data_IF_297548030926
#
_entry.id   IF_297548030926
#
_cell.length_a   1.000
_cell.length_b   1.000
_cell.length_c   1.000
_cell.angle_alpha   90.00
_cell.angle_beta   90.00
_cell.angle_gamma   90.00
#
_symmetry.space_group_name_H-M   'P 1'
#
loop_
_entity.id
_entity.type
_entity.pdbx_description
1 polymer ?
#
# COMPACT_ATOMS: atom_id res chain seq x y z
N UNK A 1 24.31 -0.73 -7.57
CA UNK A 1 23.46 -0.67 -8.47
C UNK A 1 22.43 -1.78 -9.15
N UNK A 2 21.63 -1.87 -7.97
CA UNK A 2 20.74 -2.74 -8.10
C UNK A 2 19.70 -2.90 -9.77
N UNK A 3 19.57 -2.04 -10.46
CA UNK A 3 19.51 -2.09 -12.02
C UNK A 3 20.07 -1.26 -12.78
N UNK A 4 21.04 -1.04 -12.80
CA UNK A 4 21.72 -0.30 -13.52
C UNK A 4 21.43 1.09 -13.80
N UNK A 5 20.91 1.44 -13.58
CA UNK A 5 20.38 3.09 -13.48
C UNK A 5 21.47 4.12 -12.00
N UNK A 6 22.57 4.50 -13.34
CA UNK A 6 23.25 5.71 -12.12
C UNK A 6 22.49 6.97 -11.81
N UNK A 7 22.24 6.54 -10.89
CA UNK A 7 21.66 8.10 -10.23
C UNK A 7 23.15 9.15 -10.56
N UNK A 8 22.99 10.10 -11.08
CA UNK A 8 24.20 11.56 -11.26
C UNK A 8 23.79 12.42 -10.25
N UNK A 9 22.74 12.19 -9.74
CA UNK A 9 22.49 13.34 -7.89
C UNK A 9 23.03 13.40 -7.27
N UNK A 10 23.06 14.72 -6.32
CA UNK A 10 23.80 14.47 -4.72
C UNK A 10 22.59 13.60 -4.04
N UNK A 11 22.87 13.63 -2.68
CA UNK A 11 22.27 13.27 -1.94
C UNK A 11 21.23 14.06 -1.40
N UNK A 12 21.58 15.31 -1.38
CA UNK A 12 20.24 16.68 -1.31
C UNK A 12 19.17 16.40 -2.17
N UNK A 13 19.61 16.34 -3.65
CA UNK A 13 19.03 16.02 -4.57
C UNK A 13 17.83 15.25 -4.52
N UNK A 14 18.30 14.09 -4.03
CA UNK A 14 17.46 12.59 -3.86
C UNK A 14 16.91 13.08 -2.84
N UNK A 15 17.39 13.11 -1.68
CA UNK A 15 16.06 14.23 -1.15
C UNK A 15 14.77 14.76 -1.36
N UNK A 16 15.32 15.95 -1.99
CA UNK A 16 14.19 16.49 -2.08
C UNK A 16 13.00 16.02 -3.27
N UNK A 17 13.67 15.11 -3.56
CA UNK A 17 12.64 14.26 -4.68
C UNK A 17 11.97 13.35 -3.85
N UNK A 18 12.58 12.21 -2.44
CA UNK A 18 11.79 11.64 -1.67
C UNK A 18 11.19 12.39 -0.48
N UNK A 19 10.83 13.01 -0.20
CA UNK A 19 10.67 13.93 0.65
C UNK A 19 9.59 15.46 0.46
N UNK A 20 8.52 15.55 0.88
CA UNK A 20 7.60 16.57 0.95
C UNK A 20 7.87 17.77 1.15
N UNK A 21 7.71 19.12 1.16
CA UNK A 21 8.16 20.30 1.71
C UNK A 21 7.69 20.20 2.79
N UNK A 22 7.93 21.14 3.73
CA UNK A 22 7.39 21.51 5.15
C UNK A 22 5.69 22.52 5.18
N UNK A 23 5.64 23.00 3.59
CA UNK A 23 4.87 23.89 3.13
C UNK A 23 3.83 22.87 2.17
N UNK A 24 3.89 21.78 2.41
CA UNK A 24 2.99 20.68 1.56
C UNK A 24 1.58 20.37 1.69
N UNK A 25 0.86 20.94 0.68
CA UNK A 25 -0.60 21.76 1.06
C UNK A 25 -1.32 20.78 1.02
N UNK A 26 -1.44 19.47 0.39
CA UNK A 26 -2.47 18.15 0.28
C UNK A 26 -2.04 16.94 -0.17
N UNK A 27 -2.62 15.96 -0.07
CA UNK A 27 -2.44 14.41 -0.36
C UNK A 27 -2.10 13.84 -1.37
N UNK A 28 -2.61 14.82 -2.52
CA UNK A 28 -2.02 14.82 -3.84
C UNK A 28 -1.10 15.29 -4.15
N UNK A 29 -0.15 16.28 -3.58
CA UNK A 29 1.12 16.62 -3.66
C UNK A 29 2.19 15.92 -2.79
N UNK A 30 1.58 15.15 -1.66
CA UNK A 30 2.48 14.16 -1.23
C UNK A 30 2.62 13.29 -1.81
N UNK A 31 1.85 12.43 -2.45
CA UNK A 31 1.88 10.97 -3.52
C UNK A 31 2.36 11.30 -4.54
N UNK A 32 2.56 12.65 -5.20
CA UNK A 32 3.89 12.79 -6.25
C UNK A 32 4.99 12.25 -5.41
N UNK A 33 5.43 11.99 -5.01
CA UNK A 33 6.58 11.70 -4.18
C UNK A 33 7.08 10.42 -4.55
N UNK A 34 5.97 9.64 -4.74
CA UNK A 34 5.93 8.18 -5.17
C UNK A 34 6.47 8.05 -6.53
N UNK A 35 6.28 8.69 -7.05
CA UNK A 35 6.42 8.78 -9.01
C UNK A 35 7.90 8.30 -8.93
N UNK A 36 8.91 8.78 -8.16
CA UNK A 36 10.67 8.54 -8.47
C UNK A 36 10.64 7.29 -8.05
N UNK A 37 10.21 6.57 -6.81
CA UNK A 37 10.81 5.62 -6.36
C UNK A 37 10.28 4.29 -7.25
N UNK A 38 8.71 4.67 -7.43
CA UNK A 38 8.13 3.26 -8.38
C UNK A 38 8.83 3.18 -9.89
N UNK A 39 9.57 4.21 -10.55
CA UNK A 39 10.48 4.32 -11.74
C UNK A 39 11.63 3.15 -11.73
N UNK A 40 11.93 3.12 -10.23
CA UNK A 40 13.21 2.22 -10.02
C UNK A 40 12.67 0.97 -9.75
N UNK A 41 11.67 0.95 -8.99
CA UNK A 41 11.10 -0.53 -8.50
C UNK A 41 9.99 -1.29 -9.59
N UNK A 42 10.45 -1.28 -11.17
CA UNK A 42 9.89 -1.82 -12.28
C UNK A 42 10.54 -2.68 -12.55
N UNK A 43 11.25 -3.89 -12.15
CA UNK A 43 12.18 -5.03 -12.16
C UNK A 43 11.87 -5.78 -11.10
N UNK A 44 12.10 -7.32 -11.55
CA UNK A 44 11.65 -8.48 -10.62
C UNK A 44 12.68 -8.28 -9.56
N UNK A 45 13.93 -8.37 -9.49
CA UNK A 45 15.02 -8.20 -9.00
C UNK A 45 15.34 -6.77 -8.31
N UNK A 46 14.95 -5.75 -8.77
CA UNK A 46 14.68 -4.75 -7.56
C UNK A 46 13.35 -4.61 -6.94
N UNK A 47 12.53 -4.95 -6.79
CA UNK A 47 11.44 -5.37 -5.67
C UNK A 47 11.70 -6.37 -5.17
N UNK A 48 12.64 -7.45 -5.19
CA UNK A 48 13.35 -8.24 -4.38
C UNK A 48 14.34 -7.65 -2.89
N UNK A 49 15.22 -6.88 -3.90
CA UNK A 49 16.29 -6.48 -3.22
C UNK A 49 16.22 -5.29 -2.41
N UNK A 50 14.47 -4.08 -3.20
CA UNK A 50 14.05 -3.42 -2.35
C UNK A 50 13.38 -3.76 -0.82
N UNK A 51 12.58 -5.49 -0.83
CA UNK A 51 12.13 -5.68 0.46
C UNK A 51 13.17 -6.13 1.64
N UNK A 52 14.36 -6.94 0.97
CA UNK A 52 15.12 -7.79 1.54
C UNK A 52 15.98 -6.44 2.60
N UNK A 53 16.30 -4.95 1.92
CA UNK A 53 16.73 -3.83 2.32
C UNK A 53 15.80 -3.43 3.49
N UNK A 54 14.66 -3.36 3.38
CA UNK A 54 13.66 -3.05 4.09
C UNK A 54 13.31 -3.93 5.16
N UNK A 55 13.52 -5.00 5.26
CA UNK A 55 13.50 -6.24 6.37
C UNK A 55 14.80 -6.15 7.23
N UNK A 56 16.10 -6.22 6.34
CA UNK A 56 17.13 -5.90 7.29
C UNK A 56 17.28 -4.45 7.74
N UNK A 57 16.77 -3.66 7.54
CA UNK A 57 17.39 -2.03 8.40
C UNK A 57 15.91 -1.89 9.35
N UNK A 58 14.50 -2.82 9.00
CA UNK A 58 13.66 -3.08 10.22
C UNK A 58 14.12 -4.18 11.31
N UNK A 59 14.77 -5.10 11.02
CA UNK A 59 15.18 -5.99 11.85
C UNK A 59 16.86 -5.09 13.14
N UNK A 60 17.30 -4.27 12.42
CA UNK A 60 18.49 -3.60 12.94
C UNK A 60 18.14 -2.59 13.58
N UNK A 61 17.07 -2.09 13.58
CA UNK A 61 16.12 -1.07 14.47
C UNK A 61 15.09 -2.07 15.84
N UNK A 62 15.41 -3.60 15.84
CA UNK A 62 14.44 -4.56 16.55
C UNK A 62 13.24 -4.58 16.40
N UNK A 63 12.70 -4.29 14.83
CA UNK A 63 10.97 -4.36 14.92
C UNK A 63 11.00 -6.11 14.75
N UNK A 64 10.43 -6.57 15.58
CA UNK A 64 10.28 -7.99 15.42
C UNK A 64 9.13 -8.71 14.67
N UNK A 65 7.69 -7.78 14.05
CA UNK A 65 7.01 -7.82 12.69
C UNK A 65 6.81 -6.55 12.14
N UNK A 66 6.75 -6.98 11.18
CA UNK A 66 6.00 -5.58 9.97
C UNK A 66 5.54 -6.81 9.07
N UNK A 67 4.38 -5.42 8.55
CA UNK A 67 3.51 -5.50 7.13
C UNK A 67 3.87 -5.06 6.03
N UNK A 68 4.52 -5.48 5.48
CA UNK A 68 5.11 -4.70 4.14
C UNK A 68 3.89 -4.26 3.41
N UNK A 69 3.66 -2.71 2.81
CA UNK A 69 2.61 -2.80 2.18
C UNK A 69 2.89 -1.95 0.44
N UNK A 70 2.15 -2.57 -0.62
CA UNK A 70 2.49 -1.61 -1.54
C UNK A 70 1.36 -2.04 -2.77
N UNK A 71 1.30 -1.47 -3.83
CA UNK A 71 0.47 -1.69 -5.01
C UNK A 71 0.94 -2.67 -6.19
N UNK A 72 0.86 -4.08 -6.30
CA UNK A 72 1.29 -4.31 -7.56
C UNK A 72 1.31 -3.83 -8.77
N UNK A 73 -0.16 -3.24 -9.25
CA UNK A 73 -0.21 -3.06 -10.29
C UNK A 73 1.18 -1.73 -10.94
N UNK A 74 1.37 -0.25 -9.46
CA UNK A 74 2.14 0.51 -10.06
C UNK A 74 3.63 0.09 -10.64
N UNK A 75 3.78 -1.82 -10.56
CA UNK A 75 5.21 -2.03 -10.91
C UNK A 75 5.34 -2.67 -12.57
N UNK A 76 4.15 -2.32 -13.51
CA UNK A 76 4.19 -3.31 -14.39
C UNK A 76 4.53 -2.83 -15.24
N UNK A 77 5.01 -1.55 -15.64
CA UNK A 77 5.43 -0.66 -16.57
C UNK A 77 6.61 -0.77 -17.51
N UNK A 78 7.73 -1.95 -16.89
CA UNK A 78 8.65 -2.43 -17.79
C UNK A 78 7.88 -4.03 -18.09
N UNK A 79 6.57 -4.27 -17.99
CA UNK A 79 6.21 -5.66 -18.44
C UNK A 79 6.25 -6.50 -17.66
N UNK A 80 6.12 -6.59 -16.66
CA UNK A 80 6.13 -7.16 -15.25
C UNK A 80 4.17 -7.21 -15.40
N UNK A 81 3.70 -8.85 -15.03
CA UNK A 81 2.46 -8.73 -14.44
C UNK A 81 2.20 -8.70 -13.34
N UNK A 82 1.07 -8.27 -12.51
CA UNK A 82 0.85 -8.52 -11.11
C UNK A 82 1.26 -9.58 -10.18
N UNK A 83 1.12 -10.85 -10.49
CA UNK A 83 1.57 -12.07 -10.41
C UNK A 83 3.44 -12.09 -9.85
N UNK A 84 4.10 -11.55 -11.04
CA UNK A 84 5.46 -11.64 -11.18
C UNK A 84 5.82 -10.49 -9.68
N UNK A 85 5.43 -9.53 -9.73
CA UNK A 85 5.71 -8.36 -8.62
C UNK A 85 5.37 -9.09 -7.33
N UNK A 86 4.30 -9.66 -7.16
CA UNK A 86 3.92 -10.75 -5.76
C UNK A 86 4.77 -11.43 -5.40
N UNK A 87 5.34 -12.25 -6.29
CA UNK A 87 6.19 -13.42 -6.55
C UNK A 87 7.80 -12.71 -6.20
N UNK A 88 7.71 -11.80 -6.69
CA UNK A 88 9.58 -10.90 -6.44
C UNK A 88 9.63 -10.44 -4.80
N UNK A 89 7.88 -9.85 -4.30
CA UNK A 89 8.29 -9.96 -3.29
C UNK A 89 8.20 -10.36 -2.75
N UNK A 90 7.09 -11.46 -2.19
CA UNK A 90 7.70 -12.95 -1.32
C UNK A 90 9.17 -12.86 -1.42
N UNK A 91 9.50 -13.39 -2.51
CA UNK A 91 10.92 -13.97 -2.82
C UNK A 91 11.57 -12.79 -1.74
N UNK A 92 11.38 -11.83 -1.55
CA UNK A 92 12.30 -10.65 -0.38
C UNK A 92 12.23 -10.72 0.92
N UNK A 93 11.03 -11.48 1.45
CA UNK A 93 10.61 -11.72 2.11
C UNK A 93 11.42 -13.04 3.03
N UNK A 94 12.50 -13.65 1.92
CA UNK A 94 13.03 -14.98 2.19
C UNK A 94 12.98 -15.75 3.16
N UNK A 95 11.16 -16.37 3.23
CA UNK A 95 10.66 -17.02 4.13
C UNK A 95 10.40 -16.83 6.00
N UNK A 96 10.77 -15.35 6.19
CA UNK A 96 10.76 -14.61 7.41
C UNK A 96 8.90 -15.11 7.88
N UNK A 97 9.05 -15.31 8.99
CA UNK A 97 7.42 -15.35 10.02
C UNK A 97 7.44 -14.74 10.20
N UNK A 98 8.37 -13.42 10.52
CA UNK A 98 7.73 -12.36 11.01
C UNK A 98 7.59 -10.77 10.06
N UNK A 99 8.05 -10.89 8.96
CA UNK A 99 7.84 -9.91 7.65
C UNK A 99 6.97 -10.60 6.57
N UNK A 100 5.73 -9.77 6.54
CA UNK A 100 4.82 -10.06 5.64
C UNK A 100 4.40 -8.83 4.57
N UNK A 101 3.43 -9.26 3.91
CA UNK A 101 3.04 -8.23 3.19
C UNK A 101 1.88 -8.05 2.98
N UNK A 102 0.68 -7.00 2.92
CA UNK A 102 0.06 -6.20 2.34
C UNK A 102 -0.40 -5.61 0.99
N UNK A 103 -1.26 -6.55 -0.15
CA UNK A 103 -1.14 -5.85 -1.22
C UNK A 103 -2.27 -4.52 -1.54
N UNK A 104 -2.53 -3.65 -1.97
CA UNK A 104 -3.00 -2.59 -2.19
C UNK A 104 -4.05 -1.99 -2.98
N UNK A 105 -4.82 -2.42 -3.50
CA UNK A 105 -5.85 -1.92 -4.47
C UNK A 105 -5.45 -0.56 -4.56
N UNK A 106 -5.61 0.20 -5.53
CA UNK A 106 -5.82 1.86 -5.73
C UNK A 106 -7.05 2.25 -5.85
N UNK A 107 -7.01 3.47 -5.36
CA UNK A 107 -7.87 4.63 -5.35
C UNK A 107 -7.83 5.15 -7.16
N UNK A 108 -8.76 5.18 -7.96
CA UNK A 108 -9.05 5.76 -9.33
C UNK A 108 -9.97 5.35 -9.89
N UNK A 109 -9.97 6.11 -11.26
CA UNK A 109 -11.22 6.15 -11.82
C UNK A 109 -11.26 4.67 -12.90
N UNK A 110 -10.26 4.32 -13.21
CA UNK A 110 -9.88 3.10 -14.52
C UNK A 110 -9.35 2.04 -13.59
N UNK A 111 -9.04 1.88 -12.26
CA UNK A 111 -8.51 0.32 -11.51
C UNK A 111 -9.46 -0.61 -11.29
N UNK A 112 -10.59 -0.56 -11.62
CA UNK A 112 -11.30 -1.68 -10.97
C UNK A 112 -10.76 -2.99 -12.08
N UNK A 113 -10.34 -3.65 -12.75
CA UNK A 113 -9.90 -4.59 -13.26
C UNK A 113 -8.42 -4.86 -12.55
N UNK A 114 -7.69 -4.03 -12.29
CA UNK A 114 -6.38 -4.31 -11.73
C UNK A 114 -6.89 -4.30 -10.34
N UNK A 115 -7.76 -3.97 -9.59
CA UNK A 115 -7.88 -4.42 -8.07
C UNK A 115 -8.37 -5.42 -8.07
N UNK A 116 -9.55 -6.06 -9.00
CA UNK A 116 -9.81 -7.53 -8.85
C UNK A 116 -8.69 -8.08 -9.25
N UNK A 117 -7.79 -7.98 -9.67
CA UNK A 117 -6.32 -9.22 -9.95
C UNK A 117 -5.73 -9.33 -8.69
N UNK A 118 -5.19 -7.84 -8.02
CA UNK A 118 -4.69 -7.73 -7.16
C UNK A 118 -5.35 -8.39 -5.65
N UNK A 119 -6.92 -8.32 -5.63
CA UNK A 119 -8.12 -9.44 -4.82
C UNK A 119 -6.98 -10.76 -5.15
N UNK A 120 -7.39 -10.92 -6.13
CA UNK A 120 -7.28 -12.71 -6.57
C UNK A 120 -6.02 -13.10 -6.35
N UNK A 121 -4.59 -12.26 -6.28
CA UNK A 121 -3.50 -12.87 -6.08
C UNK A 121 -3.44 -12.53 -4.51
N UNK A 122 -3.89 -11.42 -3.62
CA UNK A 122 -3.85 -11.90 -2.25
C UNK A 122 -4.38 -12.88 -1.51
N UNK A 123 -5.69 -13.35 -2.19
CA UNK A 123 -6.77 -14.87 -1.95
C UNK A 123 -5.78 -15.92 -2.52
N UNK A 124 -4.55 -15.92 -3.37
CA UNK A 124 -3.80 -17.13 -3.75
C UNK A 124 -3.02 -17.19 -2.72
N UNK A 125 -2.02 -16.35 -2.79
CA UNK A 125 -0.90 -15.58 -1.60
C UNK A 125 -1.04 -15.62 -0.04
N UNK A 126 -2.39 -15.39 0.19
CA UNK A 126 -2.66 -15.70 1.48
C UNK A 126 -2.11 -17.03 2.69
N UNK A 127 -1.63 -16.65 3.18
CA UNK A 127 -0.20 -17.37 4.67
C UNK A 127 0.40 -17.75 3.70
N UNK A 128 0.83 -17.71 2.67
CA UNK A 128 2.36 -17.17 1.65
C UNK A 128 2.99 -16.02 1.63
N UNK A 129 2.88 -15.30 2.30
CA UNK A 129 4.00 -14.19 2.04
C UNK A 129 2.94 -13.07 2.46
N UNK A 130 1.82 -13.41 1.95
CA UNK A 130 0.92 -12.34 1.84
C UNK A 130 -0.75 -12.14 2.99
N UNK A 131 -0.78 -11.73 3.65
CA UNK A 131 -1.67 -11.86 5.10
C UNK A 131 -2.57 -10.85 4.83
N UNK A 132 -2.89 -9.61 3.88
CA UNK A 132 -3.82 -8.75 3.64
C UNK A 132 -3.87 -7.85 2.54
N UNK A 133 -5.42 -7.16 2.40
CA UNK A 133 -5.28 -5.97 1.53
C UNK A 133 -5.14 -4.95 2.03
N UNK A 134 -5.33 -3.68 1.22
CA UNK A 134 -5.51 -2.51 1.70
C UNK A 134 -6.30 -1.54 0.47
N UNK A 135 -6.77 -0.44 0.65
CA UNK A 135 -7.42 0.55 -0.23
C UNK A 135 -6.25 1.83 0.27
N UNK A 136 -5.39 1.96 -0.81
CA UNK A 136 -4.89 3.26 -0.63
C UNK A 136 -5.08 4.54 -1.83
N UNK A 137 -4.13 5.42 -1.77
CA UNK A 137 -4.51 6.75 -3.33
C UNK A 137 -5.34 7.95 -2.82
N UNK A 138 -5.84 8.60 -3.70
CA UNK A 138 -6.22 10.06 -2.96
C UNK A 138 -7.31 9.68 -3.04
N UNK A 139 -7.88 9.77 -1.33
CA UNK A 139 -8.61 9.67 -0.93
C UNK A 139 -10.16 10.70 -1.17
N UNK A 140 -9.36 11.64 -1.20
CA UNK A 140 -11.10 12.56 -1.63
C UNK A 140 -10.70 12.45 -2.96
N UNK A 141 -10.15 12.35 -3.70
CA UNK A 141 -10.59 12.47 -5.03
C UNK A 141 -11.74 11.18 -5.65
N UNK A 142 -11.33 9.89 -4.89
CA UNK A 142 -12.07 8.91 -4.77
C UNK A 142 -12.30 8.04 -3.39
N UNK A 143 -13.97 8.68 -3.00
CA UNK A 143 -14.22 8.43 -1.96
C UNK A 143 -13.96 7.22 -1.32
N UNK A 144 -13.74 5.97 -0.21
CA UNK A 144 -14.32 5.09 -0.32
C UNK A 144 -15.34 4.41 -0.48
N UNK A 145 -16.66 4.76 -0.27
CA UNK A 145 -17.56 4.36 -0.94
C UNK A 145 -17.95 3.97 -2.40
N UNK A 146 -17.06 4.14 -2.88
CA UNK A 146 -16.74 3.59 -5.02
C UNK A 146 -16.46 1.99 -4.42
N UNK A 147 -15.41 1.90 -3.48
CA UNK A 147 -14.82 0.80 -3.41
C UNK A 147 -15.93 -0.38 -2.76
N UNK A 148 -16.85 -0.04 -1.95
CA UNK A 148 -17.29 -1.20 -1.53
C UNK A 148 -18.15 -2.45 -2.64
N UNK A 149 -18.46 -2.08 -3.86
CA UNK A 149 -18.73 -3.09 -4.52
C UNK A 149 -17.40 -4.37 -4.97
N UNK A 150 -16.04 -3.62 -4.85
CA UNK A 150 -14.95 -4.49 -5.10
C UNK A 150 -14.54 -5.57 -3.99
N UNK A 151 -14.61 -4.92 -2.61
CA UNK A 151 -14.09 -5.80 -1.46
C UNK A 151 -15.59 -6.65 -0.97
N UNK A 152 -16.32 -6.68 -1.58
CA UNK A 152 -17.31 -7.81 -1.38
C UNK A 152 -16.78 -9.17 -1.98
N UNK A 153 -15.78 -9.13 -2.21
CA UNK A 153 -14.89 -10.14 -3.57
C UNK A 153 -14.16 -10.43 -1.93
N UNK A 154 -13.47 -9.56 -1.78
CA UNK A 154 -12.07 -9.77 -0.70
C UNK A 154 -12.72 -10.31 0.58
N UNK A 155 -14.12 -10.29 0.98
CA UNK A 155 -15.18 -10.63 2.63
C UNK A 155 -15.82 -11.72 1.30
N UNK A 156 -15.74 -12.17 0.56
CA UNK A 156 -15.93 -13.61 -0.08
C UNK A 156 -15.46 -14.69 -0.28
N UNK A 157 -13.64 -14.21 0.23
CA UNK A 157 -12.69 -14.80 -0.10
C UNK A 157 -12.10 -15.32 1.33
N UNK A 158 -12.64 -14.44 2.27
CA UNK A 158 -12.33 -13.98 4.06
C UNK A 158 -10.74 -14.05 3.91
N UNK A 159 -10.21 -12.44 2.95
CA UNK A 159 -8.68 -11.88 3.40
C UNK A 159 -9.53 -10.70 4.06
N UNK A 160 -8.61 -10.65 5.01
CA UNK A 160 -8.71 -9.32 6.06
C UNK A 160 -8.39 -8.53 5.24
N UNK A 161 -8.47 -7.51 5.42
CA UNK A 161 -7.94 -5.99 5.23
C UNK A 161 -8.44 -4.48 5.81
N UNK A 162 -7.29 -4.03 5.81
CA UNK A 162 -7.49 -2.61 6.12
C UNK A 162 -7.74 -1.26 5.12
N UNK A 163 -7.83 -0.28 5.25
CA UNK A 163 -8.97 0.85 4.50
C UNK A 163 -7.90 2.20 4.66
N UNK A 164 -7.20 2.47 4.20
CA UNK A 164 -6.65 4.62 4.24
C UNK A 164 -7.95 5.14 4.57
N UNK A 165 -8.18 5.57 4.86
CA UNK A 165 -9.70 6.38 5.73
C UNK A 165 -9.35 7.29 6.83
N UNK A 166 -10.15 8.50 6.38
CA UNK A 166 -10.28 9.60 6.96
C UNK A 166 -9.17 9.86 7.63
N UNK A 167 -7.74 9.99 6.18
CA UNK A 167 -6.80 11.09 5.63
C UNK A 167 -7.16 12.21 5.66
N UNK A 168 -7.50 12.06 4.09
CA UNK A 168 -7.94 13.26 3.21
C UNK A 168 -10.02 13.71 3.27
N UNK A 169 -9.95 12.77 3.96
CA UNK A 169 -11.95 12.60 3.75
C UNK A 169 -12.06 12.58 4.80
N UNK A 170 -13.66 12.56 5.32
CA UNK A 170 -13.85 13.23 6.61
C UNK A 170 -14.62 11.72 7.56
N UNK A 171 -15.32 11.80 8.24
CA UNK A 171 -15.47 10.27 9.43
C UNK A 171 -16.45 9.68 8.43
N UNK A 172 -17.07 9.70 7.70
CA UNK A 172 -17.84 9.21 6.62
C UNK A 172 -17.32 8.30 5.76
N UNK A 173 -15.68 8.20 5.31
CA UNK A 173 -14.58 7.82 4.90
C UNK A 173 -14.71 6.46 5.95
N UNK A 174 -14.26 6.95 7.31
CA UNK A 174 -14.41 5.51 8.48
C UNK A 174 -15.19 4.56 8.05
N UNK A 175 -16.27 5.47 8.50
CA UNK A 175 -17.66 4.61 8.73
C UNK A 175 -17.93 3.45 7.23
N UNK A 176 -17.91 3.89 6.79
CA UNK A 176 -17.94 3.65 5.27
C UNK A 176 -16.80 2.19 5.03
N UNK A 177 -15.35 2.33 5.65
CA UNK A 177 -14.35 1.53 5.91
C UNK A 177 -15.33 0.13 6.86
N UNK A 178 -15.30 0.41 7.86
CA UNK A 178 -15.77 -0.50 9.06
C UNK A 178 -17.31 -1.22 8.26
N UNK A 179 -18.28 -0.36 7.87
CA UNK A 179 -19.22 -1.02 6.67
C UNK A 179 -18.84 -2.05 6.25
N UNK A 180 -18.01 -1.77 5.61
CA UNK A 180 -17.08 -2.75 4.41
C UNK A 180 -16.21 -3.56 4.93
N UNK A 181 -16.17 -3.84 6.56
CA UNK A 181 -15.49 -4.72 7.14
C UNK A 181 -14.12 -4.98 7.66
N UNK A 182 -13.51 -3.82 7.21
CA UNK A 182 -12.31 -3.37 7.63
C UNK A 182 -11.79 -3.81 9.14
N UNK A 183 -10.90 -4.75 9.15
CA UNK A 183 -10.52 -4.92 10.73
C UNK A 183 -9.82 -4.02 11.18
N UNK A 184 -9.03 -3.01 9.87
CA UNK A 184 -7.97 -1.94 10.54
C UNK A 184 -8.73 -0.79 9.90
N UNK A 185 -8.31 0.07 10.69
CA UNK A 185 -8.18 1.71 9.75
C UNK A 185 -7.00 2.13 9.35
N UNK A 186 -6.38 2.79 7.98
CA UNK A 186 -5.32 3.55 8.38
C UNK A 186 -5.87 4.99 8.31
N UNK A 187 -4.28 5.60 9.20
CA UNK A 187 -5.11 6.98 9.37
C UNK A 187 -5.98 7.41 10.66
N UNK A 188 -6.97 7.04 10.06
CA UNK A 188 -8.29 7.71 10.84
C UNK A 188 -8.29 8.47 11.38
N UNK A 189 -7.44 9.50 11.50
CA UNK A 189 -7.40 10.89 11.88
C UNK A 189 -8.27 11.92 12.61
N UNK A 190 -9.52 11.75 11.17
CA UNK A 190 -10.59 12.32 11.39
C UNK A 190 -11.86 11.78 12.39
N UNK A 191 -11.06 10.72 13.07
CA UNK A 191 -11.91 10.40 14.12
C UNK A 191 -12.07 10.85 15.61
N UNK A 192 -10.84 11.74 15.45
CA UNK A 192 -10.76 12.67 16.62
C UNK A 192 -11.32 14.03 17.13
N UNK A 193 -12.42 14.24 15.85
CA UNK A 193 -13.33 14.89 15.83
C UNK A 193 -14.65 14.72 16.17
N UNK A 194 -15.11 13.44 16.07
CA UNK A 194 -16.16 12.79 16.95
C UNK A 194 -15.83 12.06 17.75
N UNK A 195 -16.55 11.99 19.31
CA UNK A 195 -16.63 11.41 20.37
C UNK A 195 -17.27 9.99 20.04
N UNK A 196 -18.58 10.09 19.11
CA UNK A 196 -19.20 8.94 18.61
C UNK A 196 -18.30 8.60 18.18
N UNK A 197 -17.41 8.25 16.72
CA UNK A 197 -16.32 8.01 15.99
C UNK A 197 -15.45 7.09 16.85
N UNK A 198 -14.81 7.92 18.01
CA UNK A 198 -13.99 6.72 18.63
C UNK A 198 -15.17 5.86 19.35
N UNK A 199 -16.16 6.04 20.06
CA UNK A 199 -16.71 4.98 20.47
C UNK A 199 -16.77 3.76 19.82
N UNK A 200 -17.13 4.37 18.59
CA UNK A 200 -17.77 3.05 17.47
C UNK A 200 -16.11 2.10 17.28
N UNK A 201 -14.95 3.19 17.16
CA UNK A 201 -13.81 2.14 17.21
C UNK A 201 -13.12 1.53 18.16
N UNK A 202 -13.33 1.92 19.00
CA UNK A 202 -13.10 1.24 20.54
C UNK A 202 -13.50 -0.45 20.61
#
# INVERSE_FOLDING_TARGET
LINGIELNESEEDLKERLQVSKDCRDLNEYLEKFEFPLTLLQKAEAITECVRMLIAGQDSQGIMYSEIRFAPQLHMQKGLTQEEVVKAAIKGLDNSDYHKLILCCMRGSDNEELNKETIRLAHKYLGRGVVALDLAGAEKLYPTKQFVGIFKEALAYNIPFTIHAGEADGEESIRTAIYMGAERIGHGIRAAWSEDMIKELA
#
